data_IF_316790157109
#
_entry.id   IF_316790157109
#
_cell.length_a   1.000
_cell.length_b   1.000
_cell.length_c   1.000
_cell.angle_alpha   90.00
_cell.angle_beta   90.00
_cell.angle_gamma   90.00
#
_symmetry.space_group_name_H-M   'P 1'
#
loop_
_entity.id
_entity.type
_entity.pdbx_description
1 polymer ?
#
# COMPACT_ATOMS: atom_id res chain seq x y z
N UNK A 1 38.05 30.33 7.51
CA UNK A 1 37.20 29.64 8.36
C UNK A 1 35.99 28.92 8.17
N UNK A 2 35.17 29.48 7.36
CA UNK A 2 33.59 28.99 6.74
C UNK A 2 33.44 27.71 6.13
N UNK A 3 35.06 27.60 4.91
CA UNK A 3 35.55 26.52 4.27
C UNK A 3 35.55 25.57 5.01
N UNK A 4 36.31 25.44 6.00
CA UNK A 4 36.29 24.16 6.80
C UNK A 4 35.48 23.41 7.87
N UNK A 5 34.51 24.57 8.39
CA UNK A 5 33.45 23.97 8.86
C UNK A 5 32.55 23.38 7.85
N UNK A 6 32.09 23.82 6.74
CA UNK A 6 31.31 22.87 5.77
C UNK A 6 31.64 21.46 5.50
N UNK A 7 33.57 21.38 5.53
CA UNK A 7 33.89 20.02 4.65
C UNK A 7 33.97 19.28 6.27
N UNK A 8 33.85 19.26 6.95
CA UNK A 8 33.83 18.21 8.43
C UNK A 8 32.47 17.92 9.11
N UNK A 9 31.31 19.05 8.94
CA UNK A 9 30.18 19.04 8.28
C UNK A 9 29.79 17.81 7.53
N UNK A 10 30.39 17.96 6.44
CA UNK A 10 29.74 16.90 4.98
C UNK A 10 30.46 15.23 5.85
N UNK A 11 31.62 15.17 6.40
CA UNK A 11 32.32 14.13 6.24
C UNK A 11 31.89 13.14 7.69
N UNK A 12 31.20 14.34 8.46
CA UNK A 12 30.07 13.83 10.06
C UNK A 12 29.48 13.03 9.13
N UNK A 13 28.29 14.06 7.94
CA UNK A 13 27.15 13.18 7.59
C UNK A 13 27.55 12.30 6.51
N UNK A 14 28.42 11.84 6.34
CA UNK A 14 28.98 10.38 5.44
C UNK A 14 29.56 9.29 6.72
N UNK A 15 29.93 9.95 7.80
CA UNK A 15 30.36 8.69 8.60
C UNK A 15 29.20 7.84 9.40
N UNK A 16 28.25 8.64 9.73
CA UNK A 16 26.76 8.38 10.26
C UNK A 16 26.26 7.68 9.34
N UNK A 17 25.98 8.30 8.66
CA UNK A 17 25.11 7.08 7.48
C UNK A 17 26.02 5.86 6.89
N UNK A 18 26.99 5.73 6.86
CA UNK A 18 27.52 4.65 6.96
C UNK A 18 27.47 3.78 8.05
N UNK A 19 27.70 4.10 9.28
CA UNK A 19 27.66 2.96 10.50
C UNK A 19 25.66 2.85 10.76
N UNK A 20 25.30 3.69 10.31
CA UNK A 20 23.80 3.37 10.48
C UNK A 20 23.47 2.66 8.61
N UNK A 21 24.12 2.73 8.03
CA UNK A 21 23.57 1.57 6.88
C UNK A 21 24.39 0.29 7.43
N UNK A 22 25.76 0.50 7.94
CA UNK A 22 26.22 -1.05 8.32
C UNK A 22 25.60 -1.61 9.20
N UNK A 23 24.86 -1.04 10.24
CA UNK A 23 23.93 -1.82 11.16
C UNK A 23 22.81 -2.34 10.97
N UNK A 24 21.61 -1.69 9.86
CA UNK A 24 20.67 -1.74 8.94
C UNK A 24 20.79 -2.97 8.10
N UNK A 25 22.23 -3.44 7.58
CA UNK A 25 22.11 -4.32 6.92
C UNK A 25 22.62 -5.69 7.46
N UNK A 26 23.24 -5.43 8.86
CA UNK A 26 23.49 -6.43 9.96
C UNK A 26 22.10 -6.84 10.26
N UNK A 27 21.16 -6.10 10.56
CA UNK A 27 19.89 -6.14 11.14
C UNK A 27 19.03 -7.12 10.13
N UNK A 28 19.33 -6.56 9.30
CA UNK A 28 17.99 -6.79 7.82
C UNK A 28 19.12 -8.52 7.05
N UNK A 29 20.16 -8.75 7.54
CA UNK A 29 20.80 -10.01 7.46
C UNK A 29 20.18 -11.42 8.22
N UNK A 30 20.36 -10.83 9.58
CA UNK A 30 19.52 -11.72 10.60
C UNK A 30 18.48 -11.64 10.77
N UNK A 31 17.74 -10.36 10.18
CA UNK A 31 16.07 -10.84 9.77
C UNK A 31 15.71 -11.64 9.11
N UNK A 32 16.34 -11.99 7.87
CA UNK A 32 16.31 -13.03 6.62
C UNK A 32 16.80 -14.38 7.07
N UNK A 33 17.49 -14.14 8.03
CA UNK A 33 18.03 -15.80 8.39
C UNK A 33 17.39 -16.30 9.78
N UNK A 34 16.26 -15.84 10.19
CA UNK A 34 15.33 -16.20 10.91
C UNK A 34 14.11 -16.58 10.71
N UNK A 35 13.88 -16.46 9.39
CA UNK A 35 12.35 -16.10 8.56
C UNK A 35 11.61 -15.08 8.60
N UNK A 36 11.75 -14.79 9.92
CA UNK A 36 10.79 -13.31 10.52
C UNK A 36 9.94 -12.45 9.39
N UNK A 37 10.32 -12.68 8.52
CA UNK A 37 9.45 -12.04 6.87
C UNK A 37 7.84 -12.95 7.11
N UNK A 38 8.31 -13.91 6.92
CA UNK A 38 7.13 -14.96 6.58
C UNK A 38 6.19 -14.90 7.80
N UNK A 39 6.69 -14.71 9.10
CA UNK A 39 5.93 -14.96 9.96
C UNK A 39 5.12 -14.10 10.50
N UNK A 40 6.01 -12.44 10.43
CA UNK A 40 5.17 -11.18 10.45
C UNK A 40 4.36 -10.67 9.58
N UNK A 41 4.66 -11.57 8.12
CA UNK A 41 3.28 -11.36 7.38
C UNK A 41 2.05 -11.87 7.46
N UNK A 42 2.35 -13.27 7.98
CA UNK A 42 1.19 -14.47 8.37
C UNK A 42 0.48 -13.47 9.51
N UNK A 43 0.97 -12.77 10.46
CA UNK A 43 0.37 -12.32 11.37
C UNK A 43 -0.37 -11.11 10.97
N UNK A 44 0.43 -10.40 10.35
CA UNK A 44 -0.12 -9.42 9.54
C UNK A 44 -1.73 -9.25 9.13
N UNK A 45 -1.47 -10.44 7.64
CA UNK A 45 -2.60 -10.86 7.19
C UNK A 45 -3.87 -11.66 8.09
N UNK A 46 -3.40 -12.52 9.05
CA UNK A 46 -4.69 -12.79 9.91
C UNK A 46 -5.05 -12.12 10.94
N UNK A 47 -4.51 -10.90 11.51
CA UNK A 47 -4.90 -9.95 11.76
C UNK A 47 -6.13 -8.91 11.16
N UNK A 48 -6.13 -8.70 9.60
CA UNK A 48 -6.20 -8.20 8.74
C UNK A 48 -7.65 -9.10 8.59
N UNK A 49 -7.47 -9.94 8.34
CA UNK A 49 -8.73 -11.44 8.21
C UNK A 49 -10.00 -11.04 9.81
N UNK A 50 -9.32 -11.39 10.63
CA UNK A 50 -10.10 -11.50 11.69
C UNK A 50 -11.06 -9.82 12.43
N UNK A 51 -9.90 -8.90 11.93
CA UNK A 51 -10.69 -7.75 12.11
C UNK A 51 -11.75 -7.08 10.54
N UNK A 52 -11.56 -7.80 9.88
CA UNK A 52 -12.99 -7.76 9.17
C UNK A 52 -14.20 -8.45 9.43
N UNK A 53 -14.20 -9.50 10.62
CA UNK A 53 -14.99 -10.56 10.77
C UNK A 53 -16.44 -9.70 11.26
N UNK A 54 -16.21 -9.12 12.43
CA UNK A 54 -17.80 -8.12 13.04
C UNK A 54 -17.99 -6.98 11.50
N UNK A 55 -17.61 -7.21 10.50
CA UNK A 55 -18.19 -5.86 9.72
C UNK A 55 -18.92 -6.64 8.80
N UNK A 56 -18.68 -8.29 8.73
CA UNK A 56 -19.26 -9.33 7.51
C UNK A 56 -20.46 -10.26 8.08
N UNK A 57 -19.76 -10.42 9.44
CA UNK A 57 -20.84 -11.83 10.00
C UNK A 57 -22.01 -10.79 11.14
N UNK A 58 -21.73 -9.45 11.15
CA UNK A 58 -22.21 -8.68 12.35
C UNK A 58 -22.67 -9.49 13.60
N UNK A 59 -21.33 -10.03 13.84
CA UNK A 59 -20.80 -10.77 15.54
C UNK A 59 -20.23 -9.84 16.28
N UNK A 60 -20.36 -9.13 17.64
CA UNK A 60 -20.38 -8.74 18.29
C UNK A 60 -18.93 -9.01 18.74
N UNK A 61 -17.73 -8.41 18.98
CA UNK A 61 -16.35 -8.80 18.79
C UNK A 61 -16.66 -8.76 20.62
N UNK A 62 -15.89 -9.94 21.00
CA UNK A 62 -15.66 -10.33 22.50
C UNK A 62 -14.80 -9.44 23.04
N UNK A 63 -15.99 -8.65 24.10
CA UNK A 63 -14.89 -7.43 24.99
C UNK A 63 -14.27 -7.97 25.71
N UNK A 64 -13.00 -6.98 25.96
CA UNK A 64 -12.03 -7.57 27.33
C UNK A 64 -10.34 -7.30 26.34
N UNK A 65 -9.89 -8.26 27.00
CA UNK A 65 -8.47 -8.51 26.54
C UNK A 65 -7.69 -8.50 25.30
N UNK A 66 -8.45 -9.17 24.64
CA UNK A 66 -8.95 -9.35 23.21
C UNK A 66 -8.81 -8.06 22.30
N UNK A 67 -10.00 -7.42 22.52
CA UNK A 67 -10.16 -5.95 21.53
C UNK A 67 -9.57 -4.95 22.18
N UNK A 68 -8.18 -5.30 23.55
CA UNK A 68 -7.40 -4.18 23.88
C UNK A 68 -5.81 -4.83 22.64
N UNK A 69 -5.98 -5.56 22.54
CA UNK A 69 -4.22 -5.93 21.65
C UNK A 69 -4.92 -6.54 20.53
N UNK A 70 -6.02 -6.51 19.84
CA UNK A 70 -6.15 -5.99 18.31
C UNK A 70 -6.56 -4.59 18.29
N UNK A 71 -6.38 -3.43 19.48
CA UNK A 71 -6.28 -2.33 19.09
C UNK A 71 -4.90 -1.77 19.35
N UNK A 72 -3.84 -2.40 19.44
CA UNK A 72 -2.47 -2.16 19.10
C UNK A 72 -1.70 -2.43 17.52
N UNK A 73 -2.77 -2.69 16.94
CA UNK A 73 -2.15 -3.13 15.71
C UNK A 73 -3.64 -2.94 14.14
N UNK A 74 -4.00 -1.74 14.65
CA UNK A 74 -5.33 -1.52 13.66
C UNK A 74 -4.86 -0.91 12.36
N UNK A 75 -3.60 -1.44 12.09
CA UNK A 75 -3.15 -1.36 10.42
C UNK A 75 -3.95 -0.62 9.70
N UNK A 76 -5.43 -0.69 9.31
CA UNK A 76 -6.41 -0.50 8.63
C UNK A 76 -6.68 0.98 8.87
N UNK A 77 -6.98 1.18 10.08
CA UNK A 77 -6.87 2.20 10.48
C UNK A 77 -5.56 3.58 10.27
N UNK A 78 -4.06 2.98 10.10
CA UNK A 78 -3.08 3.45 10.63
C UNK A 78 -2.48 3.74 8.77
N UNK A 79 -2.93 2.52 7.89
CA UNK A 79 -2.69 2.95 6.57
C UNK A 79 -3.20 3.53 5.61
N UNK A 80 -4.98 3.54 6.57
CA UNK A 80 -5.67 4.44 5.84
C UNK A 80 -5.80 6.34 6.07
N UNK A 81 -5.49 7.24 5.16
CA UNK A 81 -5.46 8.23 5.57
C UNK A 81 -6.13 9.22 6.82
N UNK A 82 -7.01 8.66 7.33
CA UNK A 82 -7.89 8.74 8.68
C UNK A 82 -6.96 9.26 9.78
N UNK A 83 -5.27 9.36 9.42
CA UNK A 83 -4.52 9.99 10.64
C UNK A 83 -4.31 11.04 10.01
N UNK A 84 -4.39 11.40 9.09
CA UNK A 84 -4.33 12.68 8.21
C UNK A 84 -5.18 13.85 8.05
N UNK A 85 -6.28 12.79 7.90
CA UNK A 85 -7.16 13.82 7.60
C UNK A 85 -8.75 13.36 7.95
N UNK A 86 -9.72 13.25 8.53
CA UNK A 86 -11.07 11.98 8.48
C UNK A 86 -11.50 13.13 7.08
N UNK A 87 -11.84 11.77 7.06
CA UNK A 87 -12.07 11.72 5.82
C UNK A 87 -13.41 12.80 5.03
N UNK A 88 -14.52 12.54 6.50
CA UNK A 88 -16.08 13.49 6.41
C UNK A 88 -15.31 15.09 6.05
N UNK A 89 -13.92 15.69 6.54
CA UNK A 89 -13.78 16.89 6.49
C UNK A 89 -13.40 17.12 4.75
N UNK A 90 -12.49 16.26 4.45
CA UNK A 90 -12.03 16.90 2.78
C UNK A 90 -12.90 16.04 1.54
N UNK A 91 -13.58 15.14 1.91
CA UNK A 91 -14.50 13.88 1.13
C UNK A 91 -15.63 13.86 1.71
N UNK A 92 -16.60 15.16 1.63
CA UNK A 92 -17.98 14.69 2.24
C UNK A 92 -18.74 13.35 1.47
N UNK A 93 -18.44 12.52 0.74
CA UNK A 93 -18.96 11.82 0.06
C UNK A 93 -18.58 10.87 -0.15
N UNK A 94 -19.33 9.33 0.46
CA UNK A 94 -18.51 8.13 0.12
C UNK A 94 -17.73 7.43 -0.95
N UNK A 95 -18.05 7.90 -1.89
CA UNK A 95 -17.44 8.08 -2.94
C UNK A 95 -15.97 8.47 -3.61
N UNK A 96 -15.81 9.93 -3.02
CA UNK A 96 -14.79 10.33 -2.98
C UNK A 96 -13.80 9.44 -2.09
N UNK A 97 -14.45 9.45 -0.94
CA UNK A 97 -13.37 8.79 0.44
C UNK A 97 -12.96 7.28 -0.47
N UNK A 98 -13.92 6.38 -1.03
CA UNK A 98 -13.52 5.22 -1.40
C UNK A 98 -12.31 5.26 -2.64
N UNK A 99 -12.60 6.23 -3.49
CA UNK A 99 -11.50 6.54 -4.57
C UNK A 99 -10.15 7.17 -3.73
N UNK A 100 -10.55 8.00 -2.72
CA UNK A 100 -9.06 8.73 -2.21
C UNK A 100 -8.66 7.58 -1.77
N UNK A 101 -8.92 6.56 -0.66
CA UNK A 101 -8.41 5.65 -0.12
C UNK A 101 -7.83 4.09 -1.28
N UNK A 102 -8.52 4.25 -2.77
CA UNK A 102 -7.76 3.50 -3.47
C UNK A 102 -6.68 3.89 -4.40
N UNK A 103 -6.58 5.33 -4.34
CA UNK A 103 -5.52 6.19 -5.21
C UNK A 103 -3.94 6.48 -4.47
N UNK A 104 -4.47 6.69 -3.09
CA UNK A 104 -3.27 7.17 -2.27
C UNK A 104 -1.69 6.26 -2.64
N UNK A 105 -2.27 4.87 -2.26
CA UNK A 105 -1.29 4.39 -2.51
C UNK A 105 -0.22 3.90 -3.95
N UNK A 106 -1.14 4.28 -4.70
CA UNK A 106 -0.16 4.37 -6.25
C UNK A 106 0.39 5.86 -6.26
N UNK A 107 -0.28 6.82 -6.07
CA UNK A 107 0.60 8.59 -5.81
C UNK A 107 2.00 7.55 -4.99
N UNK A 108 1.50 7.43 -3.89
CA UNK A 108 2.88 7.21 -3.44
C UNK A 108 3.61 6.48 -3.71
N UNK A 109 3.60 5.31 -4.45
CA UNK A 109 4.64 4.50 -5.57
C UNK A 109 5.22 5.44 -6.68
N UNK A 110 4.39 6.76 -7.28
CA UNK A 110 4.76 7.30 -8.37
C UNK A 110 5.56 8.12 -7.95
N UNK A 111 5.34 8.65 -6.33
CA UNK A 111 6.59 9.81 -6.03
C UNK A 111 7.71 8.47 -5.55
N UNK A 112 7.85 7.51 -5.53
CA UNK A 112 8.68 6.71 -4.72
C UNK A 112 10.02 6.39 -5.93
N UNK A 113 8.96 5.80 -7.41
CA UNK A 113 9.52 6.15 -8.64
C UNK A 113 10.02 6.98 -9.31
N UNK A 114 9.91 8.39 -8.89
CA UNK A 114 9.89 9.90 -9.46
C UNK A 114 11.32 10.10 -8.88
N UNK A 115 10.90 9.32 -7.21
CA UNK A 115 12.57 9.63 -6.92
C UNK A 115 13.32 9.27 -7.01
N UNK A 116 13.01 8.12 -6.97
CA UNK A 116 14.79 7.02 -7.61
C UNK A 116 15.19 7.27 -9.20
N UNK A 117 14.36 8.00 -9.56
CA UNK A 117 14.58 7.74 -11.18
C UNK A 117 15.24 9.61 -11.40
N UNK A 118 15.10 10.11 -10.64
CA UNK A 118 15.55 11.68 -10.36
C UNK A 118 17.09 11.29 -9.94
N UNK A 119 17.37 10.34 -8.89
CA UNK A 119 18.62 9.86 -8.08
C UNK A 119 19.42 9.25 -9.15
N UNK A 120 19.21 8.87 -9.94
CA UNK A 120 19.81 7.66 -11.04
C UNK A 120 20.25 8.78 -12.27
N UNK A 121 18.99 9.49 -12.40
CA UNK A 121 19.94 10.89 -13.20
C UNK A 121 20.98 11.59 -12.69
N UNK A 122 21.07 12.08 -11.31
CA UNK A 122 21.71 13.15 -10.97
C UNK A 122 23.02 12.21 -10.68
N UNK A 123 23.32 10.95 -10.50
CA UNK A 123 24.40 10.29 -10.06
C UNK A 123 24.80 10.02 -12.08
N UNK A 124 24.34 9.86 -12.76
CA UNK A 124 24.86 9.69 -14.02
C UNK A 124 25.04 10.65 -14.97
N UNK A 125 24.86 12.39 -14.19
CA UNK A 125 25.03 13.29 -14.63
C UNK A 125 26.71 13.51 -13.60
N UNK A 126 26.86 13.40 -12.54
CA UNK A 126 27.78 13.14 -11.57
C UNK A 126 28.98 12.17 -11.88
N UNK A 127 28.67 11.02 -12.70
CA UNK A 127 29.48 10.24 -13.42
C UNK A 127 30.10 10.23 -14.50
N UNK A 128 30.23 11.62 -15.48
CA UNK A 128 30.59 11.99 -16.69
C UNK A 128 31.38 11.59 -17.48
N UNK A 129 32.09 9.67 -17.58
CA UNK A 129 33.37 10.04 -18.25
C UNK A 129 32.84 8.20 -18.78
N UNK A 130 31.74 7.69 -19.17
CA UNK A 130 31.04 6.68 -19.98
C UNK A 130 30.25 7.40 -21.01
N UNK A 131 30.91 6.72 -22.40
CA UNK A 131 29.71 6.81 -23.85
C UNK A 131 28.78 7.08 -23.29
N UNK A 132 28.22 8.12 -24.02
CA UNK A 132 26.89 8.72 -24.40
C UNK A 132 26.03 7.19 -25.56
N UNK A 133 24.91 6.40 -24.29
CA UNK A 133 24.14 5.80 -25.35
C UNK A 133 22.99 6.93 -25.94
N UNK A 134 22.46 6.40 -27.02
CA UNK A 134 21.52 7.02 -27.31
C UNK A 134 20.33 7.20 -26.53
N UNK A 135 19.70 8.48 -26.14
CA UNK A 135 18.36 8.83 -25.49
C UNK A 135 17.31 7.79 -25.20
N UNK A 136 17.06 7.04 -25.77
CA UNK A 136 16.17 6.05 -25.34
C UNK A 136 16.82 4.91 -24.76
N UNK A 137 18.53 4.76 -24.98
CA UNK A 137 18.57 3.20 -24.40
C UNK A 137 19.10 3.57 -22.73
N UNK A 138 19.39 5.05 -22.65
CA UNK A 138 19.50 5.92 -21.45
C UNK A 138 18.58 6.10 -20.51
N UNK A 139 17.19 6.05 -20.93
CA UNK A 139 15.93 6.45 -20.53
C UNK A 139 15.61 4.62 -19.91
N UNK A 140 15.74 3.95 -20.83
CA UNK A 140 15.47 2.37 -20.18
C UNK A 140 15.98 1.49 -18.98
N UNK A 141 17.77 2.00 -19.32
CA UNK A 141 19.06 1.86 -18.42
C UNK A 141 18.40 2.61 -17.08
N UNK A 142 17.76 4.03 -16.89
CA UNK A 142 17.78 4.79 -15.82
C UNK A 142 15.97 3.92 -15.32
N UNK A 143 15.12 3.80 -16.06
CA UNK A 143 14.14 2.76 -15.53
C UNK A 143 14.19 2.08 -14.83
N UNK A 144 14.94 1.06 -15.37
CA UNK A 144 14.83 -0.83 -15.21
C UNK A 144 15.76 -0.82 -13.87
N UNK A 145 16.76 0.12 -13.85
CA UNK A 145 17.52 0.82 -12.06
C UNK A 145 17.00 1.25 -11.33
N UNK A 146 15.46 2.14 -11.48
CA UNK A 146 15.41 2.82 -10.75
C UNK A 146 13.77 1.64 -10.26
N UNK A 147 13.42 1.10 -11.64
CA UNK A 147 12.11 -0.22 -10.86
C UNK A 147 12.81 -1.14 -9.88
N UNK A 148 14.00 -1.88 -10.58
CA UNK A 148 14.61 -2.76 -9.87
C UNK A 148 15.38 -2.40 -8.29
N UNK A 149 15.33 -1.00 -8.41
CA UNK A 149 15.85 -0.29 -6.70
C UNK A 149 14.35 -0.11 -5.70
N UNK A 150 13.41 0.13 -6.99
CA UNK A 150 12.44 0.60 -5.97
C UNK A 150 11.39 -0.82 -6.04
N UNK A 151 11.95 -1.85 -6.12
CA UNK A 151 10.99 -3.16 -6.25
C UNK A 151 10.62 -3.63 -4.64
N UNK A 152 11.83 -3.84 -3.84
CA UNK A 152 11.16 -4.19 -2.18
C UNK A 152 10.26 -3.26 -2.01
N UNK A 153 10.21 -1.72 -1.57
CA UNK A 153 9.47 -0.84 -0.89
C UNK A 153 8.12 -1.14 -1.93
N UNK A 154 8.10 -1.10 -3.29
CA UNK A 154 6.87 -1.36 -3.69
C UNK A 154 6.31 -2.89 -3.45
N UNK A 155 7.08 -3.89 -3.28
CA UNK A 155 6.47 -5.57 -2.75
C UNK A 155 5.78 -4.35 -0.77
N UNK A 156 6.76 -3.92 -0.21
CA UNK A 156 5.67 -4.11 1.19
C UNK A 156 4.88 -2.73 1.53
N UNK A 157 4.89 -1.90 0.34
CA UNK A 157 3.50 -1.04 0.77
C UNK A 157 2.48 -1.92 -0.29
N UNK A 158 3.03 -2.58 -1.52
CA UNK A 158 1.40 -3.18 -1.97
C UNK A 158 0.93 -4.05 -1.35
N UNK A 159 1.66 -4.67 -0.42
CA UNK A 159 1.09 -5.77 0.52
C UNK A 159 0.31 -5.32 1.63
N UNK A 160 1.05 -4.07 2.43
CA UNK A 160 0.12 -3.84 3.19
C UNK A 160 -1.37 -3.01 2.96
N UNK A 161 -0.81 -2.14 1.57
CA UNK A 161 -2.42 -1.33 1.13
C UNK A 161 -3.20 -2.47 0.55
N UNK A 162 -2.83 -3.51 0.43
CA UNK A 162 -3.38 -4.30 -0.60
C UNK A 162 -5.41 -4.96 0.28
N UNK A 163 -4.62 -5.10 1.55
CA UNK A 163 -5.66 -5.98 2.54
C UNK A 163 -6.28 -4.61 3.04
N UNK A 164 -5.72 -3.68 3.77
CA UNK A 164 -6.65 -2.67 3.86
C UNK A 164 -7.56 -1.80 2.50
N UNK A 165 -6.86 -1.46 1.45
CA UNK A 165 -7.93 -1.35 0.35
C UNK A 165 -8.94 -2.50 -0.08
N UNK A 166 -8.77 -3.21 0.12
CA UNK A 166 -9.64 -4.77 -0.30
C UNK A 166 -10.96 -4.45 0.33
N UNK A 167 -10.43 -4.46 2.25
CA UNK A 167 -11.46 -4.46 2.93
C UNK A 167 -12.07 -3.40 2.91
N UNK A 168 -12.26 -2.08 2.35
CA UNK A 168 -13.04 -1.10 2.55
C UNK A 168 -13.42 -1.32 1.18
N UNK A 169 -13.14 -2.18 0.08
CA UNK A 169 -13.90 -2.39 -1.52
C UNK A 169 -14.93 -3.20 -1.13
N UNK A 170 -14.81 -3.84 -0.34
CA UNK A 170 -15.68 -5.18 0.42
C UNK A 170 -16.88 -5.05 0.76
N UNK A 171 -16.63 -3.55 1.56
CA UNK A 171 -17.24 -2.86 2.52
C UNK A 171 -18.54 -2.28 2.20
N UNK A 172 -18.43 -1.98 0.37
CA UNK A 172 -19.27 -0.88 -0.36
C UNK A 172 -20.04 -1.88 -0.83
N UNK A 173 -20.56 -3.65 -0.66
CA UNK A 173 -21.16 -4.59 -0.85
C UNK A 173 -22.25 -4.62 0.09
N UNK A 174 -21.72 -4.45 1.02
CA UNK A 174 -22.85 -4.68 2.77
C UNK A 174 -23.83 -3.64 3.04
N UNK A 175 -24.93 -4.29 2.46
CA UNK A 175 -26.47 -3.49 2.81
C UNK A 175 -27.12 -3.81 3.55
N UNK A 176 -27.59 -3.03 4.93
CA UNK A 176 -28.61 -3.40 5.90
C UNK A 176 -29.74 -2.97 5.04
N UNK A 177 -30.79 -4.24 5.70
CA UNK A 177 -32.13 -3.99 5.07
C UNK A 177 -32.80 -3.43 6.66
N UNK A 178 -33.67 -2.47 6.35
CA UNK A 178 -34.47 -2.00 7.76
C UNK A 178 -35.83 -1.82 7.53
N UNK A 179 -36.69 -2.77 8.42
CA UNK A 179 -38.37 -2.48 8.28
C UNK A 179 -38.66 -1.08 8.32
N UNK A 180 -39.58 -0.01 7.46
CA UNK A 180 -39.47 1.16 7.89
C UNK A 180 -41.52 0.94 7.85
N UNK A 181 -42.55 0.00 7.40
CA UNK A 181 -43.80 0.54 8.14
C UNK A 181 -44.16 -1.46 8.47
N UNK A 182 -44.75 -1.31 9.77
CA UNK A 182 -44.89 -2.33 10.05
C UNK A 182 -46.50 -3.42 9.64
N UNK A 183 -47.08 -2.38 9.17
CA UNK A 183 -48.28 -2.47 8.30
C UNK A 183 -48.02 -2.88 6.84
N UNK A 184 -47.81 -1.95 5.84
CA UNK A 184 -47.30 -2.58 4.67
C UNK A 184 -46.17 -3.26 4.50
N UNK A 185 -45.22 -3.36 5.14
CA UNK A 185 -43.96 -4.55 5.61
C UNK A 185 -43.14 -3.77 4.43
N UNK A 186 -43.21 -2.95 3.97
CA UNK A 186 -41.92 -2.46 3.62
C UNK A 186 -40.19 -2.08 3.83
N UNK A 187 -39.67 -2.51 3.28
CA UNK A 187 -38.17 -2.88 4.08
C UNK A 187 -37.74 -1.86 2.53
N UNK A 188 -36.37 -1.11 3.56
CA UNK A 188 -35.38 -0.68 2.72
C UNK A 188 -33.70 -0.83 3.10
N UNK A 189 -33.18 -0.80 1.93
CA UNK A 189 -31.63 -1.36 2.14
C UNK A 189 -30.97 -0.17 1.93
N UNK A 190 -29.81 -0.21 2.78
CA UNK A 190 -29.14 1.09 2.95
C UNK A 190 -27.72 0.38 3.54
N UNK A 191 -26.65 1.37 2.78
CA UNK A 191 -25.04 0.32 3.00
C UNK A 191 -24.81 0.94 4.41
N UNK A 192 -23.91 -0.47 5.13
CA UNK A 192 -23.46 -0.62 6.51
C UNK A 192 -22.60 0.70 6.39
N UNK A 193 -21.56 0.68 5.43
CA UNK A 193 -20.42 1.98 5.57
C UNK A 193 -20.80 3.40 5.61
N UNK A 194 -22.22 3.74 5.24
CA UNK A 194 -22.82 5.14 5.38
C UNK A 194 -24.70 4.96 5.05
N UNK A 195 -24.91 5.01 6.30
CA UNK A 195 -26.63 4.64 5.78
C UNK A 195 -27.25 6.02 5.52
N UNK A 196 -27.04 7.00 5.29
CA UNK A 196 -27.38 8.04 4.34
C UNK A 196 -27.54 7.35 2.67
N UNK A 197 -27.28 6.58 2.38
CA UNK A 197 -26.86 6.19 0.91
C UNK A 197 -27.62 4.62 1.08
N UNK A 198 -29.09 5.11 -0.01
CA UNK A 198 -30.02 3.99 -0.11
C UNK A 198 -29.15 2.60 -0.87
N UNK A 199 -29.20 1.09 -0.83
CA UNK A 199 -28.82 0.48 -2.13
C UNK A 199 -29.01 0.07 -3.35
N UNK A 200 -30.50 0.81 -3.20
CA UNK A 200 -31.27 0.93 -4.47
C UNK A 200 -31.69 2.30 -5.44
N UNK A 201 -30.42 3.47 -4.69
CA UNK A 201 -30.09 4.14 -5.37
C UNK A 201 -29.69 4.32 -7.13
N UNK A 202 -29.86 5.24 -7.75
CA UNK A 202 -28.84 5.20 -8.77
C UNK A 202 -27.11 5.56 -8.73
N UNK A 203 -27.29 6.60 -7.22
CA UNK A 203 -26.35 6.63 -6.94
C UNK A 203 -24.72 5.47 -5.97
N UNK A 204 -26.05 4.71 -6.04
CA UNK A 204 -25.41 3.57 -4.97
C UNK A 204 -24.82 2.47 -6.14
N UNK A 205 -25.18 2.51 -7.73
CA UNK A 205 -25.17 1.51 -8.78
C UNK A 205 -23.80 1.89 -9.47
N UNK A 206 -23.28 3.75 -9.29
CA UNK A 206 -22.25 4.41 -9.91
C UNK A 206 -20.74 3.48 -8.83
N UNK A 207 -21.28 3.59 -7.59
CA UNK A 207 -19.78 3.90 -6.21
C UNK A 207 -20.02 1.50 -6.55
N UNK A 208 -20.91 0.95 -7.05
CA UNK A 208 -20.97 -0.37 -7.25
C UNK A 208 -19.98 -0.96 -8.33
N UNK A 209 -20.10 0.22 -9.44
CA UNK A 209 -19.50 0.13 -11.07
C UNK A 209 -18.36 0.34 -10.37
N UNK A 210 -17.55 1.25 -9.18
CA UNK A 210 -16.30 1.65 -9.02
C UNK A 210 -15.55 0.29 -8.31
N UNK A 211 -16.30 -0.05 -7.03
CA UNK A 211 -16.28 -0.82 -6.60
C UNK A 211 -15.47 -2.19 -7.10
N UNK A 212 -16.42 -2.72 -8.35
CA UNK A 212 -16.26 -3.58 -9.05
C UNK A 212 -14.72 -3.32 -9.87
N UNK A 213 -14.64 -2.41 -10.43
CA UNK A 213 -13.06 -1.86 -11.34
C UNK A 213 -11.76 -1.67 -10.38
N UNK A 214 -12.20 -1.17 -9.09
CA UNK A 214 -11.37 -1.35 -7.89
C UNK A 214 -11.04 -3.26 -7.29
N UNK A 215 -11.58 -3.66 -7.54
CA UNK A 215 -11.85 -4.81 -7.02
C UNK A 215 -10.43 -5.95 -8.48
N UNK A 216 -11.01 -5.39 -9.57
CA UNK A 216 -9.87 -5.85 -10.76
C UNK A 216 -8.52 -5.30 -10.96
N UNK A 217 -8.26 -4.35 -10.33
CA UNK A 217 -7.23 -3.39 -10.10
C UNK A 217 -6.45 -4.13 -9.03
N UNK A 218 -6.74 -3.85 -7.54
CA UNK A 218 -6.11 -4.03 -6.38
C UNK A 218 -6.00 -5.81 -6.52
N UNK A 219 -7.08 -6.75 -6.01
CA UNK A 219 -6.93 -8.24 -5.69
C UNK A 219 -6.17 -8.69 -6.97
N UNK A 220 -7.00 -8.29 -8.19
CA UNK A 220 -6.35 -9.22 -8.99
C UNK A 220 -5.16 -9.23 -9.48
N UNK A 221 -4.89 -7.00 -9.87
CA UNK A 221 -3.92 -6.83 -10.75
C UNK A 221 -2.84 -6.86 -9.88
N UNK A 222 -2.62 -6.81 -8.85
CA UNK A 222 -1.34 -6.91 -8.14
C UNK A 222 -0.93 -8.40 -7.96
N UNK A 223 -1.26 -9.41 -7.79
CA UNK A 223 -1.33 -11.18 -8.01
C UNK A 223 -0.56 -10.88 -9.69
N UNK A 224 -0.97 -10.48 -10.83
CA UNK A 224 -0.73 -10.71 -11.99
C UNK A 224 0.20 -9.88 -12.41
N UNK A 225 0.31 -8.57 -11.49
CA UNK A 225 1.50 -7.75 -11.59
C UNK A 225 3.23 -8.88 -11.16
N UNK A 226 3.13 -9.22 -9.93
CA UNK A 226 4.29 -9.64 -9.58
C UNK A 226 4.13 -11.17 -10.55
N UNK A 227 3.65 -12.21 -10.80
CA UNK A 227 3.92 -13.25 -12.00
C UNK A 227 4.43 -13.03 -12.98
N UNK A 228 4.51 -11.75 -13.88
CA UNK A 228 4.60 -11.13 -14.87
C UNK A 228 5.79 -10.59 -14.56
N UNK A 229 6.55 -9.88 -13.32
CA UNK A 229 7.71 -10.21 -13.01
C UNK A 229 8.12 -11.20 -12.92
N UNK A 230 7.84 -12.32 -12.24
CA UNK A 230 8.63 -12.94 -11.69
C UNK A 230 9.29 -14.14 -13.03
N UNK A 231 8.07 -13.66 -14.60
CA UNK A 231 8.00 -14.69 -15.41
C UNK A 231 9.24 -14.16 -16.01
N UNK A 232 9.39 -12.42 -15.93
CA UNK A 232 10.85 -12.28 -16.65
C UNK A 232 11.51 -12.59 -15.96
N UNK A 233 11.95 -12.09 -15.12
CA UNK A 233 12.96 -12.54 -13.74
C UNK A 233 13.32 -13.91 -13.86
N UNK A 234 12.27 -14.58 -13.75
CA UNK A 234 12.79 -16.41 -13.82
C UNK A 234 13.45 -16.64 -14.99
N UNK A 235 13.67 -15.96 -16.29
CA UNK A 235 15.28 -16.61 -17.14
C UNK A 235 16.32 -16.05 -16.33
N UNK A 236 16.72 -15.01 -15.34
CA UNK A 236 17.90 -14.79 -14.92
C UNK A 236 18.23 -15.93 -13.63
N UNK A 237 16.70 -15.98 -13.13
CA UNK A 237 16.97 -17.47 -11.79
C UNK A 237 17.28 -18.54 -12.15
N UNK A 238 17.01 -18.95 -13.29
CA UNK A 238 17.20 -20.28 -13.85
C UNK A 238 18.73 -20.41 -14.43
N UNK A 239 19.20 -19.36 -14.72
CA UNK A 239 20.94 -19.16 -15.14
C UNK A 239 22.07 -18.74 -13.97
N UNK A 240 21.27 -18.80 -12.52
CA UNK A 240 21.81 -18.80 -11.48
C UNK A 240 21.75 -20.25 -10.25
N UNK A 241 21.25 -21.13 -11.04
CA UNK A 241 21.65 -22.56 -10.29
C UNK A 241 23.02 -23.14 -10.52
N UNK A 242 23.58 -23.18 -9.14
CA UNK A 242 24.93 -23.37 -9.24
C UNK A 242 24.85 -25.13 -10.12
#
# INVERSE_FOLDING_TARGET
VGAAVLFIARQRGWLMHGMVRGGLKRMHLAWQQQGMQATAKLFINFYVVVDGIPSVYNVSRPDGKYAAWMQMLELNTLLSLDVFAPAECIAGSYFTQLLWSAFWPWALVLVVLIGTALWASIKQCQGATALRPGRAAALRLICVEAVVLTLPILLILTFCFVTATSSRIFKTFLCDVFKFDDLTGETRSYLRGDYSLSCDSSEYERIRHWALGLIALWPAGIPILYLALLAHSSSAIRHHEP
#
